data_IF_759736271328
#
_entry.id   IF_759736271328
#
_cell.length_a   1.000
_cell.length_b   1.000
_cell.length_c   1.000
_cell.angle_alpha   90.00
_cell.angle_beta   90.00
_cell.angle_gamma   90.00
#
_symmetry.space_group_name_H-M   'P 1'
#
loop_
_entity.id
_entity.type
_entity.pdbx_description
1 polymer ?
#
# COMPACT_ATOMS: atom_id res chain seq x y z
N UNK A 1 -10.08 3.66 6.67
CA UNK A 1 -9.64 2.64 7.35
C UNK A 1 -8.00 3.11 6.86
N UNK A 2 -7.31 3.30 8.06
CA UNK A 2 -6.17 3.52 7.76
C UNK A 2 -4.58 1.89 7.57
N UNK A 3 -3.86 2.45 6.60
CA UNK A 3 -2.96 1.22 6.42
C UNK A 3 -1.85 1.37 7.26
N UNK A 4 -2.14 1.15 8.07
CA UNK A 4 -0.43 1.47 9.23
C UNK A 4 -0.18 0.11 8.51
N UNK A 5 0.00 -0.85 7.69
CA UNK A 5 0.78 -2.21 7.98
C UNK A 5 1.32 -2.26 6.66
N UNK A 6 1.01 -1.31 5.85
CA UNK A 6 1.29 -1.35 4.28
C UNK A 6 2.49 -1.58 3.85
N UNK A 7 3.65 -0.77 4.68
CA UNK A 7 4.99 -1.66 4.40
C UNK A 7 5.49 -2.35 5.10
N UNK A 8 5.08 -2.97 5.94
CA UNK A 8 4.92 -4.36 6.59
C UNK A 8 4.92 -5.19 5.33
N UNK A 9 3.52 -5.24 4.81
CA UNK A 9 3.62 -5.95 4.06
C UNK A 9 4.10 -5.94 2.84
N UNK A 10 4.97 -4.78 2.54
CA UNK A 10 5.79 -4.53 1.38
C UNK A 10 6.74 -5.55 1.42
N UNK A 11 7.15 -4.92 2.38
CA UNK A 11 8.48 -5.50 2.90
C UNK A 11 8.95 -6.95 2.99
N UNK A 12 7.92 -7.95 3.12
CA UNK A 12 7.35 -9.21 3.66
C UNK A 12 7.61 -9.54 2.02
N UNK A 13 7.34 -8.88 1.37
CA UNK A 13 6.81 -9.41 -0.56
C UNK A 13 8.72 -9.27 -1.46
N UNK A 14 9.88 -8.21 0.06
CA UNK A 14 10.83 -7.70 -0.80
C UNK A 14 10.78 -6.75 -1.78
N UNK A 15 9.85 -5.91 -1.83
CA UNK A 15 9.09 -4.87 -2.95
C UNK A 15 9.63 -3.78 -2.38
N UNK A 16 10.05 -2.99 -3.58
CA UNK A 16 10.50 -1.64 -2.96
C UNK A 16 9.09 -0.79 -3.12
N UNK A 17 9.37 0.79 -2.60
CA UNK A 17 8.08 1.74 -2.75
C UNK A 17 7.48 1.33 -4.62
N UNK A 18 8.58 1.83 -5.33
CA UNK A 18 8.71 1.54 -6.68
C UNK A 18 8.06 0.60 -7.53
N UNK A 19 8.31 -0.62 -6.72
CA UNK A 19 8.19 -1.60 -7.35
C UNK A 19 6.63 -2.44 -7.00
N UNK A 20 6.23 -1.75 -6.04
CA UNK A 20 4.91 -1.96 -5.52
C UNK A 20 4.00 -0.64 -6.40
N UNK A 21 4.83 0.23 -6.62
CA UNK A 21 3.95 1.50 -7.45
C UNK A 21 3.38 1.20 -8.76
N UNK A 22 4.33 0.23 -9.48
CA UNK A 22 4.33 -0.81 -11.02
C UNK A 22 3.09 -1.65 -10.22
N UNK A 23 3.46 -2.46 -9.60
CA UNK A 23 2.59 -3.65 -9.19
C UNK A 23 1.40 -3.22 -8.75
N UNK A 24 0.71 -2.05 -8.62
CA UNK A 24 -0.75 -1.77 -7.87
C UNK A 24 -1.03 -0.89 -8.65
N UNK A 25 -0.43 -0.06 -9.56
CA UNK A 25 -0.88 1.28 -10.30
C UNK A 25 -1.16 2.22 -9.82
N UNK A 26 -0.43 2.07 -8.46
CA UNK A 26 -0.83 3.41 -7.58
C UNK A 26 0.41 4.09 -7.57
N UNK A 27 0.50 5.29 -7.75
CA UNK A 27 1.89 6.55 -7.22
C UNK A 27 2.40 6.27 -6.22
N UNK A 28 4.09 6.07 -6.75
CA UNK A 28 4.99 6.18 -5.84
C UNK A 28 4.97 7.10 -4.39
N UNK A 29 4.28 8.16 -5.27
CA UNK A 29 4.73 9.76 -3.81
C UNK A 29 3.12 8.74 -3.33
N UNK A 30 2.18 8.67 -3.32
CA UNK A 30 0.82 8.09 -2.54
C UNK A 30 1.27 7.06 -1.64
N UNK A 31 2.16 5.93 -1.94
CA UNK A 31 2.45 4.49 -1.49
C UNK A 31 3.34 5.64 -0.34
N UNK A 32 4.69 6.03 -0.23
CA UNK A 32 5.24 7.29 0.60
C UNK A 32 4.70 7.50 1.28
N UNK A 33 3.28 8.37 1.27
CA UNK A 33 2.79 9.43 2.06
C UNK A 33 2.08 8.38 2.58
N UNK A 34 1.43 7.42 2.28
CA UNK A 34 0.26 6.32 3.33
C UNK A 34 1.36 5.51 4.42
N UNK A 35 2.99 5.27 4.19
CA UNK A 35 3.49 4.79 4.89
C UNK A 35 4.29 5.36 5.64
N UNK A 36 4.31 6.87 5.70
CA UNK A 36 4.85 7.73 6.23
C UNK A 36 3.44 8.60 7.08
N UNK A 37 2.65 7.83 7.00
CA UNK A 37 1.17 8.14 7.86
C UNK A 37 0.69 9.71 7.74
N UNK A 38 0.87 10.23 6.28
CA UNK A 38 0.46 11.54 5.85
C UNK A 38 -0.85 11.10 4.95
N UNK A 39 -0.90 10.44 4.93
CA UNK A 39 -2.53 9.83 4.18
C UNK A 39 -3.07 8.46 4.95
N UNK A 40 -3.48 8.84 5.94
CA UNK A 40 -3.72 7.20 6.84
C UNK A 40 -5.30 7.29 5.99
N UNK A 41 -5.91 7.71 5.28
CA UNK A 41 -7.02 7.10 4.44
C UNK A 41 -7.06 7.23 3.45
N UNK A 42 -6.66 6.36 2.74
CA UNK A 42 -6.56 6.22 1.10
C UNK A 42 -8.03 6.13 0.64
N UNK A 43 -7.86 6.47 -0.59
CA UNK A 43 -9.33 6.10 -1.28
C UNK A 43 -9.51 4.65 -1.48
N UNK A 44 -10.74 4.15 -1.51
CA UNK A 44 -11.51 2.59 -1.72
C UNK A 44 -10.34 1.89 -2.49
N UNK A 45 -10.45 2.39 -3.66
CA UNK A 45 -9.65 2.14 -4.83
C UNK A 45 -8.63 2.11 -4.61
N UNK A 46 -7.91 2.84 -4.28
CA UNK A 46 -5.93 2.60 -3.90
C UNK A 46 -6.17 1.93 -2.50
N UNK A 47 -6.64 1.58 -1.87
CA UNK A 47 -6.70 0.38 -0.92
C UNK A 47 -6.69 -1.43 -1.66
N UNK A 48 -7.64 -1.50 -2.08
CA UNK A 48 -8.08 -2.04 -3.29
C UNK A 48 -6.94 -3.05 -4.45
N UNK A 49 -6.60 -1.71 -4.61
CA UNK A 49 -5.36 -2.03 -5.84
C UNK A 49 -3.88 -2.44 -5.12
N UNK A 50 -3.84 -1.47 -3.90
CA UNK A 50 -2.59 -1.97 -3.25
C UNK A 50 -2.54 -3.52 -2.06
N UNK A 51 -3.43 -4.19 -1.66
CA UNK A 51 -3.83 -5.25 -1.64
C UNK A 51 -4.16 -6.30 -2.69
N UNK A 52 -4.66 -5.90 -3.71
CA UNK A 52 -4.91 -6.90 -4.85
C UNK A 52 -2.66 -7.06 -5.21
N UNK A 53 -1.89 -6.13 -5.77
CA UNK A 53 -1.01 -6.18 -5.39
C UNK A 53 -0.01 -7.30 -4.61
N UNK A 54 -0.44 -6.83 -3.33
CA UNK A 54 0.33 -7.34 -2.73
C UNK A 54 -0.23 -8.95 -1.65
N UNK A 55 -1.66 -9.01 -2.48
CA UNK A 55 -1.92 -10.57 -2.28
C UNK A 55 -2.53 -10.72 -1.26
N UNK A 56 -3.19 -9.92 -0.56
CA UNK A 56 -3.77 -9.60 1.21
C UNK A 56 -5.23 -8.96 0.89
N UNK A 57 -5.82 -9.40 1.56
CA UNK A 57 -7.09 -8.64 1.69
C UNK A 57 -6.74 -6.88 2.34
N UNK A 58 -7.69 -6.24 1.93
CA UNK A 58 -7.36 -4.50 2.19
C UNK A 58 -7.69 -4.44 3.80
N UNK A 59 -8.22 -5.37 4.83
CA UNK A 59 -8.14 -4.94 6.19
C UNK A 59 -6.69 -5.97 6.05
N UNK A 60 -5.92 -6.65 6.02
CA UNK A 60 -4.78 -6.87 6.72
C UNK A 60 -3.87 -5.74 6.17
N UNK A 61 -3.85 -4.85 5.73
CA UNK A 61 -3.18 -3.72 5.74
C UNK A 61 -3.44 -2.78 6.53
N UNK A 62 -4.43 -2.78 7.70
CA UNK A 62 -4.88 -1.52 8.60
C UNK A 62 -3.95 -2.22 9.84
#
# INVERSE_FOLDING_TARGET
MILSRLKEHRERRGLTQMELAKLSDVGRATIAAIEAGKRPRPHPATRWRLARALKVKPEELA
#
